data_IF_268179843157
#
_entry.id   IF_268179843157
#
_cell.length_a   1.000
_cell.length_b   1.000
_cell.length_c   1.000
_cell.angle_alpha   90.00
_cell.angle_beta   90.00
_cell.angle_gamma   90.00
#
_symmetry.space_group_name_H-M   'P 1'
#
loop_
_entity.id
_entity.type
_entity.pdbx_description
1 polymer ?
#
# COMPACT_ATOMS: atom_id res chain seq x y z
N UNK A 1 -1.93 -5.94 -22.91
CA UNK A 1 -1.62 -4.56 -21.82
C UNK A 1 -0.57 -5.32 -20.75
N UNK A 2 0.53 -4.30 -20.41
CA UNK A 2 1.42 -4.42 -19.54
C UNK A 2 1.27 -3.73 -18.13
N UNK A 3 1.70 -3.89 -17.22
CA UNK A 3 2.01 -3.11 -16.16
C UNK A 3 3.27 -2.19 -15.81
N UNK A 4 3.18 -1.48 -15.00
CA UNK A 4 4.14 -0.85 -15.11
C UNK A 4 5.34 -1.55 -13.95
N UNK A 5 6.53 -1.59 -14.72
CA UNK A 5 7.57 -2.33 -13.94
C UNK A 5 7.74 -1.94 -12.18
N UNK A 6 7.64 -0.40 -11.87
CA UNK A 6 7.12 -0.03 -10.61
C UNK A 6 6.00 -0.59 -10.27
N UNK A 7 5.19 -0.34 -10.75
CA UNK A 7 4.01 -0.96 -9.60
C UNK A 7 4.00 -2.68 -9.37
N UNK A 8 4.78 -2.85 -10.05
CA UNK A 8 5.06 -4.46 -9.60
C UNK A 8 5.61 -4.68 -8.80
N UNK A 9 7.04 -3.64 -8.58
CA UNK A 9 7.76 -3.79 -7.57
C UNK A 9 7.40 -2.80 -6.21
N UNK A 10 5.98 -2.25 -6.81
CA UNK A 10 5.89 -2.16 -5.51
C UNK A 10 4.93 -2.85 -4.79
N UNK A 11 4.43 -4.31 -5.29
CA UNK A 11 3.60 -5.41 -4.99
C UNK A 11 4.43 -6.19 -4.12
N UNK A 12 5.48 -6.15 -4.74
CA UNK A 12 6.19 -7.41 -4.35
C UNK A 12 7.16 -6.74 -3.18
N UNK A 13 7.46 -5.72 -3.11
CA UNK A 13 8.11 -4.74 -1.48
C UNK A 13 6.75 -5.19 -0.87
N UNK A 14 5.36 -4.53 -0.92
CA UNK A 14 4.75 -4.75 -0.23
C UNK A 14 4.14 -5.85 0.18
N UNK A 15 4.05 -7.05 -0.75
CA UNK A 15 3.38 -8.21 -0.71
C UNK A 15 4.36 -9.58 -0.17
N UNK A 16 5.56 -9.39 -0.39
CA UNK A 16 6.64 -10.52 -0.36
C UNK A 16 7.68 -10.05 0.99
N UNK A 17 7.76 -8.51 0.17
CA UNK A 17 9.17 -8.28 1.24
C UNK A 17 8.73 -7.43 2.62
N UNK A 18 7.84 -7.38 2.60
CA UNK A 18 7.02 -6.16 3.25
C UNK A 18 8.09 -5.49 4.00
N UNK A 19 8.95 -4.83 2.68
CA UNK A 19 9.52 -3.78 2.73
C UNK A 19 9.10 -2.02 2.86
N UNK A 20 8.31 -1.61 3.92
CA UNK A 20 7.28 -0.35 3.32
C UNK A 20 8.24 0.63 2.90
N UNK A 21 9.63 0.41 3.17
CA UNK A 21 10.44 1.90 2.97
C UNK A 21 10.77 1.52 1.14
N UNK A 22 10.99 0.67 0.80
CA UNK A 22 11.04 0.43 -0.77
C UNK A 22 9.88 0.74 -1.56
N UNK A 23 9.04 0.10 -0.74
CA UNK A 23 7.54 0.74 -1.22
C UNK A 23 7.30 2.31 -1.15
N UNK A 24 8.04 3.00 -0.52
CA UNK A 24 7.54 4.44 -0.52
C UNK A 24 8.46 4.86 -1.51
N UNK A 25 9.81 4.17 -2.09
CA UNK A 25 10.54 4.89 -3.04
C UNK A 25 10.58 4.52 -4.13
N UNK A 26 9.94 3.41 -4.75
CA UNK A 26 9.48 2.84 -6.07
C UNK A 26 8.04 3.43 -6.15
N UNK A 27 7.63 3.76 -5.48
CA UNK A 27 5.65 4.53 -5.34
C UNK A 27 5.79 5.64 -5.70
N UNK A 28 6.82 6.21 -4.97
CA UNK A 28 7.22 7.66 -4.95
C UNK A 28 7.64 7.99 -6.83
N UNK A 29 8.82 7.36 -7.19
CA UNK A 29 9.08 7.69 -8.60
C UNK A 29 7.99 7.66 -9.34
N UNK A 30 7.12 6.45 -9.49
CA UNK A 30 5.64 6.21 -9.96
C UNK A 30 5.24 7.58 -10.30
N UNK A 31 4.59 8.20 -8.75
CA UNK A 31 3.75 8.94 -8.62
C UNK A 31 3.93 9.66 -8.80
N UNK A 32 5.54 10.61 -9.27
CA UNK A 32 5.83 11.47 -10.04
C UNK A 32 6.06 11.57 -11.15
N UNK A 33 6.54 10.22 -12.15
CA UNK A 33 6.10 10.21 -13.74
C UNK A 33 5.24 10.34 -14.09
N UNK A 34 4.20 9.73 -13.12
CA UNK A 34 2.28 9.60 -13.95
C UNK A 34 1.33 10.52 -13.39
N UNK A 35 2.45 12.08 -13.21
CA UNK A 35 1.48 13.72 -12.62
C UNK A 35 1.01 13.77 -11.73
N UNK A 36 1.37 12.87 -10.71
CA UNK A 36 0.91 13.24 -9.03
C UNK A 36 -0.16 12.81 -8.89
N UNK A 37 -0.73 11.32 -9.60
CA UNK A 37 -1.76 10.79 -9.36
C UNK A 37 -2.73 10.54 -7.89
N UNK A 38 -3.53 10.62 -7.16
CA UNK A 38 -3.65 10.56 -6.47
C UNK A 38 -3.85 9.01 -5.72
N UNK A 39 -4.19 8.38 -7.09
CA UNK A 39 -4.31 6.95 -6.59
C UNK A 39 -2.81 6.26 -5.91
N UNK A 40 -1.91 6.95 -6.76
CA UNK A 40 -0.79 6.36 -6.36
C UNK A 40 0.13 6.71 -5.30
N UNK A 41 -0.49 8.19 -4.68
CA UNK A 41 0.03 8.67 -3.74
C UNK A 41 -0.88 7.79 -2.53
N UNK A 42 -1.85 7.61 -2.32
CA UNK A 42 -2.97 6.82 -1.45
C UNK A 42 -2.14 5.65 -1.30
N UNK A 43 -2.13 4.63 -2.32
CA UNK A 43 -1.32 3.72 -2.24
C UNK A 43 0.23 3.94 -1.31
N UNK A 44 0.83 4.63 -2.20
CA UNK A 44 1.84 5.34 -0.76
C UNK A 44 1.61 5.38 0.52
N UNK A 45 0.72 6.20 0.79
CA UNK A 45 0.97 6.14 2.10
C UNK A 45 0.12 5.49 2.87
N UNK A 46 -0.32 4.33 2.67
CA UNK A 46 -0.82 3.18 3.24
C UNK A 46 0.70 2.03 3.23
N UNK A 47 1.95 2.49 2.64
CA UNK A 47 2.82 1.58 2.69
C UNK A 47 3.67 2.51 3.95
N UNK A 48 3.78 3.52 3.87
CA UNK A 48 4.27 5.02 4.48
C UNK A 48 3.92 4.83 6.14
N UNK A 49 2.80 4.73 6.10
CA UNK A 49 1.46 4.16 7.06
C UNK A 49 1.82 3.10 8.12
N UNK A 50 2.44 1.61 7.52
CA UNK A 50 2.73 0.54 8.02
C UNK A 50 4.21 0.64 8.74
N UNK A 51 5.08 1.61 7.71
CA UNK A 51 6.58 1.76 8.23
C UNK A 51 6.33 2.57 9.43
N UNK A 52 5.66 3.77 9.76
CA UNK A 52 5.28 4.44 10.85
C UNK A 52 5.22 3.41 12.00
N UNK A 53 4.08 3.23 11.66
CA UNK A 53 3.64 2.16 12.88
C UNK A 53 4.48 0.93 13.09
N UNK A 54 5.34 0.52 12.38
CA UNK A 54 6.28 -0.57 12.91
C UNK A 54 8.02 -0.32 13.41
N UNK A 55 7.44 1.63 13.28
CA UNK A 55 9.27 2.06 13.86
C UNK A 55 8.03 2.90 15.05
N UNK A 56 6.94 2.59 15.91
CA UNK A 56 6.49 3.16 16.94
C UNK A 56 5.93 4.69 16.82
N UNK A 57 5.97 5.21 15.37
CA UNK A 57 5.72 6.39 15.18
C UNK A 57 3.89 6.27 14.95
N UNK A 58 3.38 6.30 16.06
CA UNK A 58 1.63 6.32 15.98
C UNK A 58 0.74 7.40 15.20
N UNK A 59 1.69 8.61 15.62
CA UNK A 59 0.60 10.15 15.44
C UNK A 59 0.84 9.92 13.51
N UNK A 60 2.33 9.19 13.16
CA UNK A 60 2.58 9.67 11.49
C UNK A 60 1.61 8.82 11.22
N UNK A 61 1.53 7.48 11.35
CA UNK A 61 0.58 5.90 11.33
C UNK A 61 -0.27 6.48 10.61
N UNK A 62 -1.21 7.54 12.04
CA UNK A 62 -2.40 7.78 11.81
C UNK A 62 -2.65 8.39 10.75
N UNK A 63 -2.09 9.74 10.48
CA UNK A 63 -2.13 10.63 9.62
C UNK A 63 -2.01 10.07 8.04
N UNK A 64 -1.22 9.17 7.76
CA UNK A 64 -1.14 8.68 6.80
C UNK A 64 -2.01 7.85 6.40
N UNK A 65 -2.42 6.62 7.47
CA UNK A 65 -3.63 6.26 6.57
C UNK A 65 -4.80 7.29 6.60
N UNK A 66 -5.22 8.02 7.29
CA UNK A 66 -6.23 9.05 7.34
C UNK A 66 -6.31 9.77 5.65
N UNK A 67 -4.81 10.11 5.34
CA UNK A 67 -4.98 10.21 3.87
C UNK A 67 -5.15 9.62 2.79
N UNK A 68 -4.52 8.30 2.98
CA UNK A 68 -4.79 7.28 2.54
C UNK A 68 -6.11 7.10 2.19
N UNK A 69 -7.19 6.77 3.30
CA UNK A 69 -8.59 7.00 3.26
C UNK A 69 -9.16 8.00 2.35
N UNK A 70 -8.66 8.81 2.66
CA UNK A 70 -9.19 10.04 1.43
C UNK A 70 -9.27 10.12 0.32
N UNK A 71 -8.37 9.55 0.20
CA UNK A 71 -7.56 9.10 -1.71
C UNK A 71 -8.39 8.20 -2.09
N UNK A 72 -8.09 6.70 -1.40
CA UNK A 72 -8.80 5.91 -2.44
C UNK A 72 -9.87 5.65 -2.55
N UNK A 73 -10.73 5.89 -1.45
CA UNK A 73 -12.54 6.03 -1.34
C UNK A 73 -12.82 6.69 -3.09
N UNK A 74 -11.91 8.00 -3.81
CA UNK A 74 -12.60 7.72 -4.75
C UNK A 74 -12.52 7.29 -5.59
N UNK A 75 -11.87 5.77 -5.91
CA UNK A 75 -11.56 4.70 -7.17
C UNK A 75 -12.24 3.95 -7.03
N UNK A 76 -12.25 3.01 -7.97
CA UNK A 76 -13.36 1.98 -8.11
C UNK A 76 -12.56 0.95 -7.14
N UNK A 77 -13.51 -0.03 -6.74
CA UNK A 77 -13.04 -1.27 -5.69
C UNK A 77 -11.89 -2.05 -6.49
N UNK A 78 -12.29 -2.30 -7.83
CA UNK A 78 -11.32 -3.22 -8.76
C UNK A 78 -10.35 -2.19 -9.43
N UNK A 79 -9.73 -1.83 -9.94
CA UNK A 79 -8.51 -0.78 -10.42
C UNK A 79 -6.78 -1.67 -10.47
N UNK A 80 -6.34 -0.79 -11.83
CA UNK A 80 -4.88 -1.65 -11.71
C UNK A 80 -4.65 -3.09 -11.63
N UNK A 81 -5.32 -3.82 -11.87
CA UNK A 81 -5.49 -5.23 -11.54
C UNK A 81 -5.43 -5.59 -10.07
N UNK A 82 -5.84 -5.02 -9.37
CA UNK A 82 -5.98 -5.48 -7.86
C UNK A 82 -7.54 -4.89 -7.67
N UNK A 83 -7.70 -5.76 -6.60
CA UNK A 83 -8.64 -5.62 -5.60
C UNK A 83 -9.20 -4.12 -4.18
N UNK A 84 -8.81 -3.25 -4.40
CA UNK A 84 -8.74 -1.91 -3.80
C UNK A 84 -9.46 -1.68 -3.47
N UNK A 85 -10.85 -2.14 -3.68
CA UNK A 85 -11.94 -2.25 -2.19
C UNK A 85 -11.38 -2.75 -0.86
N UNK A 86 -10.71 -4.00 -0.96
CA UNK A 86 -10.12 -4.63 0.49
C UNK A 86 -9.40 -4.38 0.86
N UNK A 87 -8.50 -3.62 0.12
CA UNK A 87 -7.30 -2.73 0.95
C UNK A 87 -7.78 -1.76 1.59
N UNK A 88 -8.92 -0.99 1.17
CA UNK A 88 -9.23 0.27 1.69
C UNK A 88 -9.91 -0.40 2.89
N UNK A 89 -10.71 -1.72 3.03
CA UNK A 89 -11.36 -1.83 3.94
C UNK A 89 -10.78 -1.87 5.05
N UNK A 90 -9.22 -2.54 4.75
CA UNK A 90 -8.50 -2.89 5.89
C UNK A 90 -7.48 -2.02 6.37
N UNK A 91 -7.16 -0.79 5.18
CA UNK A 91 -6.59 0.49 5.92
C UNK A 91 -7.85 1.26 6.68
N UNK A 92 -8.81 1.03 6.69
CA UNK A 92 -9.86 1.88 7.35
C UNK A 92 -10.25 0.87 8.80
N UNK A 93 -9.92 -0.24 8.68
CA UNK A 93 -10.02 -1.46 10.04
C UNK A 93 -8.65 -0.81 10.83
N UNK A 94 -7.32 -0.69 10.34
CA UNK A 94 -6.41 -0.35 10.57
C UNK A 94 -5.97 1.00 11.15
N UNK A 95 -6.86 2.21 10.87
CA UNK A 95 -6.77 3.73 11.07
C UNK A 95 -7.78 3.21 12.61
N UNK A 96 -8.91 2.95 12.71
CA UNK A 96 -9.82 3.12 13.72
C UNK A 96 -9.29 2.02 15.16
N UNK A 97 -8.09 1.16 14.79
CA UNK A 97 -7.37 0.85 15.74
C UNK A 97 -6.52 1.92 16.43
N UNK A 98 -6.01 2.88 15.08
CA UNK A 98 -4.53 3.48 15.49
C UNK A 98 -5.58 4.54 16.44
N UNK A 99 -6.31 4.94 15.84
CA UNK A 99 -7.51 6.08 16.44
C UNK A 99 -7.57 5.93 18.05
N UNK A 100 -7.53 4.87 18.26
CA UNK A 100 -7.53 4.01 19.90
C UNK A 100 -6.51 3.71 20.41
N UNK A 101 -5.73 4.03 20.10
CA UNK A 101 -4.19 3.23 20.41
C UNK A 101 -3.84 3.61 21.88
N UNK A 102 -4.55 4.87 22.57
CA UNK A 102 -4.23 5.08 23.61
C UNK A 102 -4.92 4.33 24.58
N UNK A 103 -6.12 3.83 24.52
CA UNK A 103 -6.55 2.89 24.84
C UNK A 103 -6.70 1.67 24.99
N UNK A 104 -5.97 1.27 23.33
CA UNK A 104 -6.06 -0.55 23.09
C UNK A 104 -4.78 -0.56 22.46
N UNK A 105 -3.70 -0.22 22.55
CA UNK A 105 -2.44 -0.25 22.05
C UNK A 105 -2.45 -1.41 21.43
N UNK A 106 -1.97 -1.94 19.74
CA UNK A 106 -1.56 -3.23 19.49
C UNK A 106 -0.57 -3.24 18.54
N UNK A 107 -0.02 -4.20 18.08
CA UNK A 107 1.16 -4.08 17.44
C UNK A 107 1.11 -4.17 16.24
N UNK A 108 2.17 -3.61 15.35
CA UNK A 108 1.80 -4.07 14.05
C UNK A 108 1.43 -4.99 13.33
N UNK A 109 0.53 -4.90 11.57
CA UNK A 109 0.70 -6.57 11.67
C UNK A 109 0.93 -5.85 10.18
N UNK A 110 0.44 -6.37 9.37
CA UNK A 110 1.03 -6.51 7.42
C UNK A 110 -0.71 -7.15 6.91
N UNK A 111 -0.75 -5.46 6.18
CA UNK A 111 -1.77 -5.80 5.06
C UNK A 111 -1.38 -6.56 3.95
N UNK A 112 -2.36 -7.13 2.87
CA UNK A 112 -1.80 -7.42 2.05
C UNK A 112 -2.58 -6.63 0.66
N UNK A 113 -2.04 -6.80 -0.46
CA UNK A 113 -3.25 -6.41 -1.51
C UNK A 113 -2.87 -7.32 -2.47
N UNK A 114 -4.82 -7.73 -2.44
CA UNK A 114 -5.04 -8.71 -3.43
C UNK A 114 -4.91 -8.87 -4.86
N UNK A 115 -4.33 -9.34 -6.01
CA UNK A 115 -4.53 -9.30 -7.13
C UNK A 115 -5.41 -9.94 -7.25
N UNK A 116 -5.98 -8.93 -8.50
CA UNK A 116 -7.10 -9.73 -9.16
C UNK A 116 -7.27 -10.52 -10.41
N UNK A 117 -6.08 -9.48 -11.49
CA UNK A 117 -5.83 -9.66 -12.94
C UNK A 117 -4.62 -11.01 -12.66
N UNK A 118 -5.09 -12.52 -13.56
CA UNK A 118 -3.67 -13.49 -13.71
C UNK A 118 -2.64 -12.54 -14.27
N UNK A 119 -2.12 -11.81 -14.79
CA UNK A 119 -1.74 -10.75 -15.46
C UNK A 119 -0.59 -10.55 -14.99
N UNK A 120 -1.10 -9.05 -13.61
CA UNK A 120 -0.29 -9.19 -12.85
C UNK A 120 0.70 -9.89 -11.50
N UNK A 121 -0.54 -11.11 -11.71
CA UNK A 121 -0.13 -12.17 -10.45
C UNK A 121 0.99 -12.37 -11.28
N UNK A 122 1.09 -13.08 -12.30
CA UNK A 122 2.40 -13.97 -12.84
C UNK A 122 3.70 -12.56 -13.44
N UNK A 123 3.74 -11.22 -13.41
CA UNK A 123 4.28 -9.83 -13.22
C UNK A 123 4.68 -9.98 -11.94
N UNK A 124 4.39 -9.73 -10.90
CA UNK A 124 4.98 -9.77 -9.55
C UNK A 124 5.24 -11.17 -8.93
N UNK A 125 5.58 -12.34 -9.43
CA UNK A 125 5.95 -13.54 -9.16
C UNK A 125 7.00 -13.84 -10.17
N UNK A 126 7.02 -13.02 -11.13
CA UNK A 126 8.47 -13.60 -11.71
C UNK A 126 9.49 -12.64 -11.32
N UNK A 127 8.96 -11.06 -10.97
CA UNK A 127 9.94 -10.02 -10.30
C UNK A 127 10.21 -10.48 -9.25
N UNK A 128 9.21 -10.87 -8.24
CA UNK A 128 9.74 -11.34 -7.19
C UNK A 128 11.03 -12.75 -6.85
N UNK A 129 11.17 -13.22 -8.08
CA UNK A 129 12.36 -14.15 -7.91
C UNK A 129 13.74 -13.65 -8.57
N UNK A 130 13.31 -12.66 -9.67
CA UNK A 130 14.37 -11.76 -10.14
C UNK A 130 15.22 -10.94 -8.65
N UNK A 131 14.46 -10.89 -7.83
CA UNK A 131 14.88 -9.71 -6.55
C UNK A 131 15.48 -10.28 -5.36
N UNK A 132 15.14 -11.82 -5.69
CA UNK A 132 16.11 -13.05 -4.86
C UNK A 132 17.15 -12.77 -4.66
#
# INVERSE_FOLDING_TARGET
MTYDPLFVQFIVYFNVKRDYFECHEVMEELWLEEGRDLLYQGLLQVAVALYHHRNGNISGATKLFRGAVEKLERYPERILGIELGLLLNDARAYLAKLERYEEAPFAHYDLNIVIADPLLEQNVRATALEME
#
